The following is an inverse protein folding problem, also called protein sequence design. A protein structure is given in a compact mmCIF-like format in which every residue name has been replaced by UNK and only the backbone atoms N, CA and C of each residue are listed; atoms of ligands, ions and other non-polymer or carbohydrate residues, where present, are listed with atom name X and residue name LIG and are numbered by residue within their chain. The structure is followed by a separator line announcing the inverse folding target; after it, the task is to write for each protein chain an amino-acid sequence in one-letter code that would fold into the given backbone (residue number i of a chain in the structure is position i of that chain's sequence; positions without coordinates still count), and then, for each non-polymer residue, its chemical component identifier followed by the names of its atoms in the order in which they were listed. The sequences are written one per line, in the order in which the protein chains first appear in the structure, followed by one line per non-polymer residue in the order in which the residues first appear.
data_IF_313047348037
#
_entry.id   IF_313047348037
#
_cell.length_a   1.000
_cell.length_b   1.000
_cell.length_c   1.000
_cell.angle_alpha   90.00
_cell.angle_beta   90.00
_cell.angle_gamma   90.00
#
_symmetry.space_group_name_H-M   'P 1'
#
loop_
_entity.id
_entity.type
_entity.pdbx_description
1 polymer ?
#
# COMPACT_ATOMS: atom_id res chain seq x y z
N UNK A 1 29.78 18.12 -0.06
CA UNK A 1 28.46 18.85 0.47
C UNK A 1 27.57 18.16 1.72
N UNK A 2 27.09 19.23 2.35
CA UNK A 2 26.77 18.99 3.68
C UNK A 2 25.38 19.10 3.46
N UNK A 3 25.04 17.96 3.26
CA UNK A 3 22.71 17.99 3.91
C UNK A 3 22.40 18.62 5.30
N UNK A 4 22.17 20.14 4.66
CA UNK A 4 21.66 20.38 6.19
C UNK A 4 20.20 20.06 6.62
N UNK A 5 19.66 19.55 7.22
CA UNK A 5 18.51 18.82 7.79
C UNK A 5 17.58 19.37 8.46
N UNK A 6 16.25 19.15 7.00
CA UNK A 6 15.28 19.69 8.01
C UNK A 6 15.00 18.40 9.00
N UNK A 7 15.00 19.15 10.34
CA UNK A 7 14.53 18.60 11.90
C UNK A 7 13.43 17.99 12.07
N UNK A 8 13.05 16.53 10.99
CA UNK A 8 11.82 16.05 10.76
C UNK A 8 10.88 15.47 12.24
N UNK A 9 11.47 16.18 13.39
CA UNK A 9 10.78 15.79 14.98
C UNK A 9 10.16 16.97 15.64
N UNK A 10 10.04 17.99 14.72
CA UNK A 10 9.52 19.64 15.87
C UNK A 10 7.78 19.26 15.88
N UNK A 11 7.90 18.72 16.72
CA UNK A 11 6.38 18.23 17.75
C UNK A 11 6.12 19.62 17.80
N UNK A 12 5.13 20.21 17.07
CA UNK A 12 4.49 21.64 16.86
C UNK A 12 3.37 21.52 17.82
N UNK A 13 3.32 22.24 18.61
CA UNK A 13 1.77 22.44 19.28
C UNK A 13 0.60 23.08 18.78
N UNK A 14 -0.50 22.26 18.87
CA UNK A 14 -1.54 22.65 17.40
C UNK A 14 -2.03 23.66 17.68
N UNK A 15 -1.79 24.75 16.81
CA UNK A 15 -2.65 25.91 16.83
C UNK A 15 -4.00 25.31 15.60
N UNK A 16 -5.11 26.06 16.32
CA UNK A 16 -6.64 25.72 15.62
C UNK A 16 -6.31 26.47 13.99
N UNK A 17 -5.30 27.16 13.56
CA UNK A 17 -4.38 27.91 12.61
C UNK A 17 -4.41 26.19 11.53
N UNK A 18 -4.03 25.06 12.43
CA UNK A 18 -3.46 23.82 11.30
C UNK A 18 -4.46 22.81 11.26
N UNK A 19 -6.02 23.40 11.76
CA UNK A 19 -6.74 22.44 12.13
C UNK A 19 -7.15 21.99 10.15
N UNK A 20 -7.84 20.62 9.95
CA UNK A 20 -9.10 20.43 9.23
C UNK A 20 -10.28 20.13 9.68
N UNK A 21 -11.82 20.68 8.99
CA UNK A 21 -12.52 19.56 8.88
C UNK A 21 -12.88 18.82 7.97
N UNK A 22 -13.62 17.45 8.31
CA UNK A 22 -13.62 16.54 7.54
C UNK A 22 -14.68 16.24 7.66
N UNK A 23 -16.06 15.80 6.73
CA UNK A 23 -17.11 15.17 7.02
C UNK A 23 -16.63 13.59 6.36
N UNK A 24 -16.84 12.47 7.49
CA UNK A 24 -17.29 11.19 6.96
C UNK A 24 -18.24 11.46 6.42
N UNK A 25 -18.14 10.61 4.89
CA UNK A 25 -19.58 10.52 3.89
C UNK A 25 -20.10 9.04 4.30
N UNK A 26 -18.80 8.01 4.22
CA UNK A 26 -19.22 6.59 3.95
C UNK A 26 -18.47 5.91 5.19
N UNK A 27 -18.80 5.09 6.27
CA UNK A 27 -17.99 4.11 7.02
C UNK A 27 -17.84 3.14 5.94
N UNK A 28 -16.98 2.79 5.35
CA UNK A 28 -16.82 1.76 4.47
C UNK A 28 -16.31 0.32 5.00
N UNK A 29 -16.52 0.82 6.19
CA UNK A 29 -15.38 -0.46 7.08
C UNK A 29 -16.44 -0.63 8.47
N UNK A 30 -17.18 -1.78 8.65
CA UNK A 30 -17.68 -2.12 10.38
C UNK A 30 -18.15 -3.59 9.49
N UNK A 31 -17.59 -4.59 9.99
CA UNK A 31 -18.00 -6.00 9.73
C UNK A 31 -16.81 -6.78 8.89
N UNK A 32 -17.49 -8.25 8.62
CA UNK A 32 -16.47 -9.19 8.21
C UNK A 32 -15.54 -9.24 6.82
N UNK A 33 -16.58 -8.05 6.19
CA UNK A 33 -15.62 -8.07 4.35
C UNK A 33 -14.36 -6.72 4.64
N UNK A 34 -13.67 -7.36 4.95
CA UNK A 34 -12.39 -6.50 4.94
C UNK A 34 -11.84 -5.48 4.03
N UNK A 35 -12.03 -4.80 3.46
CA UNK A 35 -12.18 -3.46 2.40
C UNK A 35 -10.37 -2.49 2.96
N UNK A 36 -9.65 -2.61 2.35
CA UNK A 36 -8.24 -1.89 3.06
C UNK A 36 -8.57 0.17 3.17
N UNK A 37 -9.89 0.31 2.78
CA UNK A 37 -10.29 1.63 3.14
C UNK A 37 -11.83 1.81 4.15
N UNK A 38 -10.94 2.30 5.44
CA UNK A 38 -12.09 2.63 6.38
C UNK A 38 -13.16 3.83 6.51
N UNK A 39 -13.10 4.77 6.41
CA UNK A 39 -13.90 5.97 6.15
C UNK A 39 -13.68 6.76 4.58
N UNK A 40 -14.72 6.71 4.10
CA UNK A 40 -14.89 7.34 3.29
C UNK A 40 -14.87 9.25 3.14
N UNK A 41 -14.35 10.17 3.08
CA UNK A 41 -14.38 11.54 3.37
C UNK A 41 -14.15 12.47 2.34
N UNK A 42 -15.01 13.89 2.89
CA UNK A 42 -14.82 15.15 1.99
C UNK A 42 -14.02 15.99 3.28
N UNK A 43 -12.76 16.76 2.81
CA UNK A 43 -12.69 17.72 3.67
C UNK A 43 -14.01 19.60 3.26
N UNK A 44 -14.31 19.72 4.43
CA UNK A 44 -15.19 20.86 4.49
C UNK A 44 -14.92 22.04 5.26
N UNK A 45 -13.50 22.11 5.63
CA UNK A 45 -12.95 23.34 5.91
C UNK A 45 -11.47 22.97 5.77
N UNK A 46 -10.66 23.59 5.11
CA UNK A 46 -8.94 23.96 5.18
C UNK A 46 -7.87 24.04 6.25
N UNK A 47 -7.37 23.74 6.37
CA UNK A 47 -6.33 24.49 7.40
C UNK A 47 -5.72 25.48 7.14
N UNK A 48 -5.61 27.00 6.90
CA UNK A 48 -5.03 28.05 7.25
C UNK A 48 -3.29 27.58 6.90
N UNK A 49 -2.62 28.48 5.89
CA UNK A 49 -1.19 27.93 5.09
C UNK A 49 -0.02 28.44 5.42
N UNK A 50 0.10 28.42 7.09
CA UNK A 50 1.19 28.54 7.31
C UNK A 50 2.33 26.98 7.77
N UNK A 51 1.84 25.95 7.55
CA UNK A 51 2.86 24.85 7.12
C UNK A 51 3.82 24.78 6.29
N UNK A 52 4.83 24.43 6.35
CA UNK A 52 6.00 24.44 5.08
C UNK A 52 4.97 23.82 3.69
N UNK A 53 5.76 24.25 2.81
CA UNK A 53 4.76 23.77 1.71
C UNK A 53 4.53 22.22 1.12
N UNK A 54 5.50 21.11 1.61
CA UNK A 54 6.05 20.03 1.47
C UNK A 54 4.26 19.56 2.76
N UNK A 55 3.70 20.38 2.77
CA UNK A 55 2.61 19.77 4.15
C UNK A 55 1.47 20.50 3.27
N UNK A 56 1.55 21.42 2.52
CA UNK A 56 0.25 22.03 1.53
C UNK A 56 -0.09 21.49 0.77
N UNK A 57 0.68 21.15 -0.51
CA UNK A 57 0.54 20.70 -1.52
C UNK A 57 -0.85 19.68 -1.88
N UNK A 58 -1.09 18.66 -2.09
CA UNK A 58 -2.84 18.29 -2.55
C UNK A 58 -3.74 18.39 -2.19
N UNK A 59 -3.45 19.12 -0.73
CA UNK A 59 -4.23 19.32 0.51
C UNK A 59 -4.74 20.92 0.01
N UNK A 60 -3.93 21.90 -1.05
CA UNK A 60 -4.26 23.19 -1.56
C UNK A 60 -3.60 23.37 -2.25
N UNK A 61 -4.04 23.24 -3.61
CA UNK A 61 -3.92 23.76 -4.68
C UNK A 61 -4.71 25.46 -4.03
N UNK A 62 -3.81 25.88 -3.88
CA UNK A 62 -4.01 27.74 -3.97
C UNK A 62 -4.13 28.03 -5.38
N UNK A 63 -4.57 28.54 -6.31
CA UNK A 63 -4.62 28.95 -7.50
C UNK A 63 -3.74 30.11 -7.52
N UNK A 64 -2.33 30.31 -7.85
CA UNK A 64 -1.48 31.40 -7.66
C UNK A 64 -2.17 32.46 -8.69
N UNK A 65 -3.04 32.56 -8.72
CA UNK A 65 -3.62 33.53 -9.97
C UNK A 65 -4.59 34.74 -8.90
N UNK A 66 -5.96 33.83 -8.19
CA UNK A 66 -6.99 34.36 -8.00
C UNK A 66 -6.67 34.24 -6.21
N UNK A 67 -5.51 33.05 -5.88
CA UNK A 67 -5.35 32.90 -4.15
C UNK A 67 -6.68 32.45 -3.67
N UNK A 68 -7.34 31.86 -4.23
CA UNK A 68 -8.85 30.85 -4.06
C UNK A 68 -8.07 29.41 -3.93
N UNK A 69 -8.80 28.92 -3.06
CA UNK A 69 -8.35 27.55 -3.09
C UNK A 69 -9.51 26.81 -3.78
N UNK A 70 -9.24 26.25 -4.79
CA UNK A 70 -10.32 24.86 -5.19
C UNK A 70 -10.92 23.83 -3.92
N UNK A 71 -11.99 23.86 -4.05
CA UNK A 71 -12.27 22.76 -3.05
C UNK A 71 -11.57 21.69 -4.04
N UNK A 72 -11.57 20.39 -2.84
CA UNK A 72 -11.28 19.02 -3.05
C UNK A 72 -12.27 18.51 -3.37
N UNK A 73 -12.61 18.15 -4.98
CA UNK A 73 -13.67 17.42 -5.54
C UNK A 73 -13.31 16.14 -5.61
N UNK A 74 -12.45 15.61 -5.48
CA UNK A 74 -11.85 14.27 -5.10
C UNK A 74 -12.15 13.62 -4.02
N UNK A 75 -12.83 12.55 -3.78
CA UNK A 75 -12.94 12.14 -2.67
C UNK A 75 -11.88 10.96 -1.74
N UNK A 76 -11.88 11.17 -0.14
CA UNK A 76 -10.58 11.03 0.17
C UNK A 76 -10.93 9.52 1.55
N UNK A 77 -10.35 8.87 1.25
CA UNK A 77 -10.50 8.16 2.90
C UNK A 77 -9.14 8.81 3.86
N UNK A 78 -9.79 8.09 4.94
CA UNK A 78 -8.99 8.45 6.39
C UNK A 78 -9.30 6.83 6.43
N UNK A 79 -7.48 6.29 6.93
CA UNK A 79 -7.44 5.39 7.71
C UNK A 79 -7.42 6.35 9.13
N UNK A 80 -7.98 5.42 10.36
CA UNK A 80 -7.56 5.80 11.39
C UNK A 80 -6.58 4.78 12.30
N UNK A 81 -6.00 5.03 12.80
CA UNK A 81 -4.80 3.80 13.42
C UNK A 81 -5.21 3.93 15.13
N UNK A 82 -5.94 3.30 15.36
CA UNK A 82 -6.91 3.52 16.56
C UNK A 82 -6.37 2.26 17.99
N UNK A 83 -5.61 2.40 18.83
CA UNK A 83 -5.49 1.36 19.85
C UNK A 83 -6.17 0.55 20.60
N UNK A 84 -7.62 1.60 20.66
CA UNK A 84 -9.19 1.22 21.66
C UNK A 84 -9.50 -0.11 20.63
N UNK A 85 -9.49 -0.21 19.12
CA UNK A 85 -10.07 -1.61 18.79
C UNK A 85 -8.67 -2.32 18.66
N UNK A 86 -7.63 -2.37 19.27
CA UNK A 86 -6.90 -3.52 18.50
C UNK A 86 -7.30 -4.63 19.92
N UNK A 87 -6.95 -5.82 19.52
CA UNK A 87 -7.46 -6.95 20.49
C UNK A 87 -5.70 -7.17 21.84
N UNK A 88 -6.74 -7.20 22.54
CA UNK A 88 -6.26 -7.53 24.01
C UNK A 88 -4.47 -7.93 23.68
N UNK A 89 -3.58 -7.18 24.36
CA UNK A 89 -2.23 -7.67 23.73
C UNK A 89 -1.88 -9.00 24.42
N UNK A 90 -2.75 -9.63 25.79
CA UNK A 90 -2.53 -11.21 26.48
C UNK A 90 -1.32 -11.67 26.64
N UNK A 91 -0.68 -10.23 27.00
CA UNK A 91 0.82 -10.21 27.57
C UNK A 91 2.07 -10.41 26.81
N UNK A 92 1.71 -10.19 25.45
CA UNK A 92 2.76 -9.63 24.24
C UNK A 92 3.96 -8.66 24.54
N UNK A 93 4.92 -8.21 24.06
CA UNK A 93 5.96 -7.58 25.05
C UNK A 93 5.70 -5.68 24.44
N UNK A 94 4.96 -5.30 23.63
CA UNK A 94 4.34 -4.39 23.65
C UNK A 94 2.30 -4.04 24.13
N UNK A 95 2.76 -2.72 24.20
CA UNK A 95 0.98 -2.45 24.71
C UNK A 95 0.30 -2.14 23.48
N UNK A 96 -0.86 -2.49 23.54
CA UNK A 96 -1.58 -1.80 22.30
C UNK A 96 -1.28 -0.50 21.90
N UNK A 97 -1.20 0.40 22.58
CA UNK A 97 -0.76 1.94 21.98
C UNK A 97 0.67 2.22 21.95
N UNK A 98 1.68 1.43 21.91
CA UNK A 98 2.75 1.04 21.31
C UNK A 98 2.60 0.69 19.66
N UNK A 99 2.33 -0.59 19.72
CA UNK A 99 1.66 -1.36 18.72
C UNK A 99 1.34 -0.04 17.28
N UNK A 100 0.14 0.76 17.89
CA UNK A 100 -0.55 1.33 17.07
C UNK A 100 0.30 2.56 16.79
N UNK A 101 0.70 3.27 17.49
CA UNK A 101 1.87 4.54 17.22
C UNK A 101 2.84 3.85 16.02
N UNK A 102 3.60 2.68 16.75
CA UNK A 102 4.53 1.64 15.23
C UNK A 102 3.65 1.77 14.36
N UNK A 103 3.03 1.45 14.28
CA UNK A 103 1.74 1.38 12.68
C UNK A 103 2.09 2.45 11.95
N UNK A 104 1.33 3.57 12.74
CA UNK A 104 0.97 4.26 12.27
C UNK A 104 2.63 5.32 11.74
N UNK A 105 3.14 5.32 12.48
CA UNK A 105 4.49 5.69 12.05
C UNK A 105 5.18 5.36 11.03
N UNK A 106 5.28 3.67 10.74
CA UNK A 106 5.47 3.05 9.55
C UNK A 106 4.75 3.70 8.21
N UNK A 107 3.33 3.62 8.18
CA UNK A 107 2.65 4.05 7.21
C UNK A 107 2.78 5.35 6.95
N UNK A 108 2.89 6.13 7.54
CA UNK A 108 3.17 7.31 7.78
C UNK A 108 4.55 8.05 6.90
N UNK A 109 6.00 7.39 7.69
CA UNK A 109 6.99 7.61 6.72
C UNK A 109 7.27 7.06 5.45
N UNK A 110 6.35 5.67 5.38
CA UNK A 110 5.88 4.72 3.88
C UNK A 110 5.71 6.13 3.10
N UNK A 111 4.56 6.86 3.21
CA UNK A 111 3.46 7.45 2.02
C UNK A 111 4.12 8.77 2.27
N UNK A 112 4.39 9.57 3.17
CA UNK A 112 5.27 10.53 2.91
C UNK A 112 6.59 10.62 2.50
N UNK A 113 7.37 9.55 2.52
CA UNK A 113 8.79 9.37 1.70
C UNK A 113 8.55 8.93 -0.01
N UNK A 114 7.43 8.20 0.05
CA UNK A 114 6.88 7.90 -1.55
C UNK A 114 6.25 9.38 -2.08
N UNK A 115 5.83 10.22 -1.56
CA UNK A 115 5.56 11.54 -1.77
C UNK A 115 6.73 12.47 -1.92
N UNK A 116 7.34 12.19 -1.18
CA UNK A 116 8.79 13.28 -1.26
C UNK A 116 9.55 12.65 -2.59
N UNK A 117 9.39 11.59 -3.13
CA UNK A 117 10.20 11.21 -4.28
C UNK A 117 8.98 11.07 -5.52
N UNK A 118 8.34 11.65 -4.98
CA UNK A 118 6.59 12.19 -6.43
C UNK A 118 6.67 10.67 -7.26
N UNK A 119 6.27 9.71 -6.06
CA UNK A 119 5.52 8.58 -6.63
C UNK A 119 4.67 8.14 -5.46
N UNK A 120 3.45 9.09 -5.42
CA UNK A 120 2.20 8.89 -4.69
C UNK A 120 0.75 9.10 -6.01
N UNK A 121 -0.10 8.96 -5.98
CA UNK A 121 -0.99 9.10 -6.83
C UNK A 121 -1.12 8.25 -8.29
N UNK A 122 -1.93 8.67 -9.55
CA UNK A 122 -1.70 8.27 -11.01
C UNK A 122 -0.53 8.70 -11.35
N UNK A 123 0.27 8.16 -12.17
CA UNK A 123 0.15 6.28 -12.40
C UNK A 123 0.94 5.21 -11.46
N UNK A 124 1.35 5.61 -10.51
CA UNK A 124 1.61 5.23 -9.30
C UNK A 124 1.10 4.11 -8.54
N UNK A 125 1.49 2.65 -7.82
CA UNK A 125 1.09 1.77 -6.85
C UNK A 125 0.73 2.50 -5.45
N UNK A 126 1.37 3.43 -5.58
CA UNK A 126 1.02 4.19 -4.07
C UNK A 126 -0.11 5.08 -4.07
N UNK A 127 -1.13 5.04 -3.40
CA UNK A 127 -2.24 6.08 -3.20
C UNK A 127 -2.11 7.77 -3.38
N UNK A 128 -2.22 8.71 -3.83
CA UNK A 128 -2.34 9.66 -3.60
C UNK A 128 -1.94 10.35 -1.99
N UNK A 129 -0.98 10.82 -1.44
CA UNK A 129 -0.62 11.06 0.14
C UNK A 129 -1.39 12.03 0.15
N UNK A 130 -2.20 12.34 1.74
CA UNK A 130 -2.94 14.22 1.70
C UNK A 130 -1.98 14.28 2.92
N UNK A 131 -2.06 13.60 4.02
CA UNK A 131 -0.78 13.46 5.11
C UNK A 131 -1.28 13.15 6.40
N UNK A 132 -0.48 12.74 7.33
CA UNK A 132 -0.88 12.41 8.59
C UNK A 132 -1.29 13.11 9.36
N UNK A 133 -2.41 12.80 10.27
CA UNK A 133 -3.29 13.80 10.77
C UNK A 133 -3.97 13.22 12.67
N UNK A 134 -3.81 14.49 13.35
CA UNK A 134 -4.76 13.48 14.85
C UNK A 134 -6.07 13.88 14.69
N UNK A 135 -6.81 13.14 15.58
CA UNK A 135 -8.03 12.78 15.20
C UNK A 135 -8.51 13.41 16.72
N UNK A 136 -9.49 14.26 16.95
CA UNK A 136 -10.28 14.11 18.44
C UNK A 136 -11.39 13.20 18.56
N UNK A 137 -11.78 11.95 19.09
CA UNK A 137 -12.73 11.06 19.39
C UNK A 137 -13.01 10.93 21.18
N UNK A 138 -14.17 10.87 21.45
CA UNK A 138 -15.28 10.97 22.75
C UNK A 138 -14.94 9.58 22.89
N UNK A 139 -14.21 9.15 24.15
CA UNK A 139 -13.77 7.76 24.25
C UNK A 139 -15.25 6.84 25.66
N UNK A 140 -16.29 8.38 25.73
CA UNK A 140 -16.63 7.73 26.51
C UNK A 140 -16.80 9.24 27.55
N UNK A 141 -17.60 8.82 28.41
CA UNK A 141 -17.60 10.02 30.17
C UNK A 141 -17.24 9.34 31.12
N UNK A 142 -16.53 9.89 31.83
CA UNK A 142 -16.48 9.87 33.19
C UNK A 142 -17.35 9.61 34.30
N UNK A 143 -17.19 9.77 35.49
CA UNK A 143 -18.91 8.96 36.14
C UNK A 143 -19.18 10.80 36.61
N UNK A 144 -18.51 11.69 36.71
CA UNK A 144 -18.45 13.22 36.83
C UNK A 144 -19.52 13.63 35.58
N UNK A 145 -19.66 13.12 34.09
CA UNK A 145 -20.22 12.74 32.99
C UNK A 145 -19.41 13.76 32.05
N UNK A 146 -17.89 14.21 31.95
CA UNK A 146 -17.11 15.16 31.12
C UNK A 146 -16.52 13.69 30.41
N UNK A 147 -16.71 14.31 29.29
CA UNK A 147 -16.00 13.56 28.08
C UNK A 147 -14.72 12.98 28.44
N UNK A 148 -14.49 11.78 27.70
CA UNK A 148 -12.62 11.45 28.00
C UNK A 148 -12.12 11.05 26.63
N UNK A 149 -11.42 12.84 26.13
CA UNK A 149 -10.98 12.97 25.06
C UNK A 149 -10.27 12.08 24.67
N UNK A 150 -9.35 11.58 23.40
CA UNK A 150 -8.61 10.92 23.17
C UNK A 150 -8.27 10.99 21.88
N UNK A 151 -6.97 10.92 21.88
CA UNK A 151 -6.46 11.40 19.99
C UNK A 151 -6.43 9.74 19.41
N UNK A 152 -6.32 9.84 18.03
CA UNK A 152 -6.33 8.99 17.17
C UNK A 152 -5.51 9.23 15.83
N UNK A 153 -4.11 8.55 15.44
CA UNK A 153 -3.59 8.85 14.21
C UNK A 153 -4.51 8.68 13.04
N UNK A 154 -4.34 9.13 11.86
CA UNK A 154 -5.35 9.71 10.86
C UNK A 154 -4.26 9.52 9.58
N UNK A 155 -4.51 8.99 8.46
CA UNK A 155 -4.16 9.04 6.95
C UNK A 155 -4.47 8.72 5.98
N UNK A 156 -4.27 10.35 5.71
CA UNK A 156 -5.48 11.07 4.44
C UNK A 156 -4.77 10.20 3.61
N UNK A 157 -5.57 9.23 2.29
CA UNK A 157 -4.92 9.56 1.23
C UNK A 157 -6.31 9.48 0.08
N UNK A 158 -6.11 9.58 -1.35
CA UNK A 158 -6.86 9.18 -2.38
C UNK A 158 -7.65 8.15 -1.77
N UNK A 159 -9.30 8.40 -2.21
CA UNK A 159 -10.30 7.11 -2.20
C UNK A 159 -10.11 6.35 -3.49
N UNK A 160 -9.89 5.06 -3.43
CA UNK A 160 -9.87 4.47 -4.59
C UNK A 160 -10.82 3.24 -5.12
N UNK A 161 -11.84 4.03 -5.94
CA UNK A 161 -12.79 3.61 -6.54
C UNK A 161 -12.30 2.29 -7.73
N UNK A 162 -12.66 0.77 -6.91
CA UNK A 162 -12.18 -0.13 -7.53
C UNK A 162 -12.07 -1.46 -6.25
N UNK A 163 -11.69 -2.31 -6.87
CA UNK A 163 -11.91 -3.59 -5.93
C UNK A 163 -10.74 -4.37 -5.68
N UNK A 164 -10.66 -5.05 -4.52
CA UNK A 164 -9.29 -5.50 -3.95
C UNK A 164 -9.45 -6.90 -4.85
N UNK A 165 -8.28 -7.15 -4.77
CA UNK A 165 -7.98 -8.59 -5.63
C UNK A 165 -8.57 -9.67 -4.95
N UNK A 166 -9.03 -10.16 -3.54
CA UNK A 166 -9.76 -10.33 -2.67
C UNK A 166 -11.06 -10.50 -3.23
N UNK A 167 -12.06 -9.05 -3.37
CA UNK A 167 -13.26 -9.30 -3.85
C UNK A 167 -13.70 -9.56 -4.98
N UNK A 168 -12.62 -9.66 -5.78
CA UNK A 168 -12.83 -10.49 -7.30
C UNK A 168 -12.91 -11.77 -7.29
N UNK A 169 -12.72 -12.74 -6.18
CA UNK A 169 -12.16 -13.71 -5.86
C UNK A 169 -13.47 -14.08 -4.85
N UNK A 170 -13.46 -16.10 -4.88
CA UNK A 170 -14.14 -16.20 -3.65
C UNK A 170 -12.56 -17.39 -3.32
N UNK A 171 -12.74 -17.76 -1.66
CA UNK A 171 -12.00 -18.91 -1.35
C UNK A 171 -12.46 -20.30 -1.23
N UNK A 172 -11.72 -20.89 -2.10
CA UNK A 172 -11.93 -22.81 -1.47
C UNK A 172 -12.42 -23.26 -0.51
N UNK A 173 -13.22 -23.17 -0.52
CA UNK A 173 -13.82 -23.69 1.66
C UNK A 173 -13.13 -24.59 1.98
N UNK A 174 -12.54 -25.54 1.36
CA UNK A 174 -12.75 -27.51 1.49
C UNK A 174 -13.43 -27.76 1.50
N UNK A 175 -13.18 -29.22 1.15
CA UNK A 175 -14.29 -30.20 1.66
C UNK A 175 -14.39 -31.08 3.17
N UNK A 176 -13.50 -30.72 3.59
CA UNK A 176 -13.36 -31.10 4.79
C UNK A 176 -14.22 -30.58 6.45
N UNK A 177 -14.79 -29.63 5.93
CA UNK A 177 -16.42 -29.46 6.68
C UNK A 177 -15.97 -28.42 8.10
N UNK A 178 -14.57 -27.94 7.77
CA UNK A 178 -14.43 -26.98 8.97
C UNK A 178 -14.79 -25.51 8.17
N UNK A 179 -15.23 -24.84 8.48
CA UNK A 179 -15.53 -23.05 7.88
C UNK A 179 -14.04 -22.30 7.92
N UNK A 180 -13.30 -22.47 6.57
CA UNK A 180 -12.26 -22.03 6.53
C UNK A 180 -12.48 -21.25 5.35
N UNK A 181 -13.65 -20.18 5.32
CA UNK A 181 -14.02 -19.26 4.15
C UNK A 181 -12.48 -18.20 3.79
N UNK A 182 -11.57 -18.44 5.23
CA UNK A 182 -10.67 -17.05 5.20
C UNK A 182 -9.39 -17.98 5.00
N UNK A 183 -9.63 -18.90 4.61
CA UNK A 183 -7.84 -20.29 4.71
C UNK A 183 -7.89 -20.62 3.26
N UNK A 184 -8.81 -20.25 2.61
CA UNK A 184 -8.82 -21.44 1.47
C UNK A 184 -7.74 -20.38 0.35
N UNK A 185 -7.61 -21.41 -0.91
CA UNK A 185 -6.90 -21.00 -2.28
C UNK A 185 -7.82 -19.90 -2.62
N UNK A 186 -7.26 -18.63 -2.92
CA UNK A 186 -8.61 -17.94 -4.04
C UNK A 186 -8.31 -17.63 -5.45
N UNK A 187 -9.63 -17.80 -5.42
CA UNK A 187 -10.15 -18.53 -6.93
C UNK A 187 -11.00 -17.02 -7.86
N UNK A 188 -10.39 -16.99 -8.80
CA UNK A 188 -10.99 -15.27 -9.45
C UNK A 188 -12.35 -15.85 -9.93
N UNK A 189 -13.39 -14.69 -9.81
CA UNK A 189 -14.60 -14.89 -10.24
C UNK A 189 -14.74 -15.51 -11.87
N UNK A 190 -15.53 -15.82 -12.79
CA UNK A 190 -15.37 -16.63 -13.91
C UNK A 190 -16.14 -15.39 -14.45
N UNK A 191 -16.73 -14.77 -14.09
CA UNK A 191 -17.77 -13.44 -14.70
C UNK A 191 -17.15 -12.34 -14.93
N UNK A 192 -17.71 -10.93 -15.95
CA UNK A 192 -17.26 -9.72 -16.02
C UNK A 192 -17.40 -8.89 -15.03
N UNK A 193 -16.67 -8.18 -14.33
CA UNK A 193 -16.53 -6.89 -13.42
C UNK A 193 -17.10 -5.51 -13.94
N UNK A 194 -17.86 -5.42 -13.71
CA UNK A 194 -18.45 -3.76 -13.92
C UNK A 194 -17.71 -2.76 -12.80
N UNK A 195 -16.96 -2.23 -13.42
CA UNK A 195 -16.15 -1.12 -13.19
C UNK A 195 -17.09 0.18 -13.36
N UNK A 196 -17.39 1.23 -12.71
CA UNK A 196 -18.69 2.29 -12.29
C UNK A 196 -18.19 3.31 -13.63
N UNK A 197 -18.03 4.21 -14.26
CA UNK A 197 -17.34 5.13 -14.78
C UNK A 197 -18.67 6.77 -14.30
N UNK A 198 -17.39 7.96 -14.88
CA UNK A 198 -18.22 8.78 -14.22
C UNK A 198 -19.67 9.19 -14.93
N UNK A 199 -19.61 8.74 -15.84
CA UNK A 199 -21.49 8.96 -17.19
C UNK A 199 -22.17 8.13 -16.50
N UNK A 200 -22.04 7.12 -14.89
CA UNK A 200 -22.63 5.64 -14.45
C UNK A 200 -22.98 4.69 -15.83
N UNK A 201 -21.82 4.39 -16.27
CA UNK A 201 -21.78 2.93 -17.61
C UNK A 201 -21.21 2.30 -17.33
N UNK A 202 -21.45 1.24 -16.62
CA UNK A 202 -20.57 -0.18 -16.65
C UNK A 202 -19.87 -0.32 -17.58
N UNK A 203 -18.12 -0.36 -17.50
CA UNK A 203 -17.12 -0.93 -18.20
C UNK A 203 -17.15 -2.29 -17.65
N UNK A 204 -17.04 -2.97 -18.06
CA UNK A 204 -16.88 -4.84 -18.10
C UNK A 204 -15.53 -5.26 -17.72
N UNK A 205 -14.95 -5.92 -17.21
CA UNK A 205 -13.66 -6.17 -17.61
C UNK A 205 -14.16 -7.61 -16.85
N UNK A 206 -13.76 -8.68 -18.04
CA UNK A 206 -12.90 -10.35 -17.29
C UNK A 206 -12.13 -10.42 -17.59
N UNK A 207 -11.57 -10.67 -16.26
CA UNK A 207 -9.99 -10.93 -15.65
C UNK A 207 -9.56 -12.79 -16.34
N UNK A 208 -9.47 -12.42 -17.73
CA UNK A 208 -8.90 -13.85 -17.81
C UNK A 208 -7.50 -13.99 -17.29
N UNK A 209 -6.35 -15.10 -17.92
CA UNK A 209 -5.49 -15.04 -17.42
C UNK A 209 -4.40 -14.01 -17.78
N UNK A 210 -4.42 -13.43 -19.01
CA UNK A 210 -3.56 -12.32 -19.40
C UNK A 210 -3.85 -11.41 -18.49
N UNK A 211 -4.79 -10.80 -18.00
CA UNK A 211 -5.09 -9.42 -17.42
C UNK A 211 -4.75 -9.72 -16.13
N UNK A 212 -4.83 -10.89 -15.73
CA UNK A 212 -4.51 -11.59 -14.30
C UNK A 212 -2.84 -11.86 -14.01
N UNK A 213 -2.56 -12.20 -15.19
CA UNK A 213 -0.38 -11.64 -15.52
C UNK A 213 -0.06 -10.37 -15.20
N UNK A 214 -1.25 -9.87 -16.13
CA UNK A 214 -0.75 -7.79 -16.30
C UNK A 214 -1.19 -7.42 -14.92
N UNK A 215 -1.87 -7.65 -13.97
CA UNK A 215 -2.16 -7.09 -12.70
C UNK A 215 -0.93 -7.43 -11.58
N UNK A 216 -0.71 -8.69 -11.81
CA UNK A 216 0.88 -9.41 -10.95
C UNK A 216 1.69 -8.27 -11.22
N UNK A 217 2.28 -8.48 -13.28
CA UNK A 217 3.52 -7.22 -13.60
C UNK A 217 3.28 -6.24 -13.01
N UNK A 218 2.21 -5.45 -13.15
CA UNK A 218 1.99 -4.00 -12.49
C UNK A 218 2.41 -3.84 -10.99
N UNK A 219 1.91 -4.93 -9.86
CA UNK A 219 1.83 -4.94 -8.84
C UNK A 219 3.78 -5.00 -8.29
N UNK A 220 4.07 -6.26 -9.41
CA UNK A 220 5.34 -6.29 -8.84
C UNK A 220 6.51 -5.46 -9.67
N UNK A 221 5.68 -4.57 -10.47
CA UNK A 221 6.80 -3.15 -11.01
C UNK A 221 6.89 -2.42 -9.78
N UNK A 222 5.34 -2.09 -9.09
CA UNK A 222 5.39 -0.99 -8.02
C UNK A 222 6.23 -1.24 -6.82
N UNK A 223 6.41 -2.68 -6.37
CA UNK A 223 7.45 -3.20 -5.79
C UNK A 223 9.02 -2.80 -5.86
N UNK A 224 9.37 -2.98 -7.32
CA UNK A 224 10.53 -2.52 -7.85
C UNK A 224 10.98 -1.17 -7.97
N UNK A 225 9.70 -0.50 -8.11
CA UNK A 225 9.67 1.20 -8.05
C UNK A 225 10.05 1.56 -6.69
N UNK A 226 9.44 0.95 -5.83
CA UNK A 226 9.68 0.72 -4.41
C UNK A 226 10.95 0.66 -3.90
N UNK A 227 11.73 -0.11 -4.40
CA UNK A 227 13.26 -0.85 -3.97
C UNK A 227 14.12 0.11 -4.74
N UNK A 228 13.92 1.01 -5.92
CA UNK A 228 14.37 2.17 -6.31
C UNK A 228 14.94 3.42 -5.72
N UNK A 229 13.79 3.59 -4.49
CA UNK A 229 14.13 4.63 -3.65
C UNK A 229 14.34 4.05 -2.86
N UNK A 230 14.52 2.38 -2.25
CA UNK A 230 14.89 2.10 -1.16
C UNK A 230 13.83 2.03 0.19
N UNK A 231 12.93 1.86 -0.24
CA UNK A 231 11.54 0.91 -0.07
C UNK A 231 11.57 -0.35 0.32
N UNK A 232 11.38 -1.05 1.03
CA UNK A 232 10.49 -2.55 0.77
C UNK A 232 9.21 -2.77 1.78
N UNK A 233 8.31 -3.69 0.95
CA UNK A 233 7.42 -3.63 1.21
C UNK A 233 7.16 -5.48 1.55
N UNK A 234 6.71 -5.22 2.95
CA UNK A 234 7.07 -7.38 3.49
C UNK A 234 5.61 -6.78 3.76
N UNK A 235 4.50 -7.03 3.25
CA UNK A 235 3.18 -7.49 3.36
C UNK A 235 1.93 -7.16 2.55
N UNK A 236 2.63 -7.75 0.98
CA UNK A 236 1.33 -7.94 -0.01
C UNK A 236 0.34 -8.97 0.46
N UNK A 237 -0.62 -8.83 0.36
CA UNK A 237 -2.05 -9.18 0.92
C UNK A 237 -3.26 -8.87 -0.38
N UNK A 238 -3.81 -9.99 -0.80
CA UNK A 238 -4.71 -9.97 -2.13
C UNK A 238 -5.88 -8.45 -1.58
N UNK A 239 -6.46 -8.38 -0.31
CA UNK A 239 -7.33 -7.97 0.21
C UNK A 239 -6.79 -6.16 -0.17
N UNK A 240 -5.33 -6.00 0.35
CA UNK A 240 -4.65 -4.97 0.24
C UNK A 240 -4.49 -4.61 -1.12
N UNK A 241 -4.32 -5.02 -2.01
CA UNK A 241 -4.29 -5.19 -3.56
C UNK A 241 -5.42 -4.48 -4.44
N UNK A 242 -5.44 -3.26 -4.49
CA UNK A 242 -6.76 -2.67 -5.68
C UNK A 242 -6.51 -2.85 -6.83
N UNK A 243 -7.61 -2.78 -7.52
CA UNK A 243 -7.61 -2.86 -8.47
C UNK A 243 -8.58 -1.55 -9.65
N UNK A 244 -8.18 -0.71 -9.78
CA UNK A 244 -9.22 0.58 -10.44
C UNK A 244 -8.91 0.83 -11.41
N UNK A 245 -10.06 1.61 -12.43
CA UNK A 245 -10.17 2.11 -14.04
C UNK A 245 -10.46 3.79 -13.72
N UNK A 246 -10.03 4.50 -12.18
CA UNK A 246 -10.48 5.68 -12.34
C UNK A 246 -8.49 6.55 -11.64
N UNK A 247 -8.91 7.61 -11.96
CA UNK A 247 -7.70 8.62 -10.82
C UNK A 247 -8.63 9.79 -10.15
N UNK A 248 -9.38 9.74 -9.10
CA UNK A 248 -10.35 10.20 -8.57
C UNK A 248 -11.81 10.36 -9.51
N UNK A 249 -12.13 11.22 -10.04
CA UNK A 249 -13.00 11.99 -10.64
C UNK A 249 -12.82 11.79 -12.31
N UNK A 250 -11.85 11.40 -12.75
CA UNK A 250 -11.19 10.97 -14.17
C UNK A 250 -11.53 9.37 -14.42
N UNK A 251 -12.05 9.10 -15.31
CA UNK A 251 -11.88 6.92 -15.64
C UNK A 251 -10.70 6.97 -16.73
N UNK A 252 -10.40 5.97 -16.42
CA UNK A 252 -9.33 5.43 -16.76
C UNK A 252 -9.10 4.25 -18.33
N UNK A 253 -8.62 4.28 -19.06
CA UNK A 253 -8.65 3.34 -20.52
C UNK A 253 -7.92 1.97 -20.20
N UNK A 254 -6.96 2.21 -19.27
CA UNK A 254 -6.47 1.11 -18.56
C UNK A 254 -6.14 0.79 -17.36
N UNK A 255 -5.96 -0.43 -16.76
CA UNK A 255 -6.10 -0.74 -15.14
C UNK A 255 -5.31 0.18 -14.26
N UNK A 256 -5.38 0.57 -13.07
CA UNK A 256 -4.59 0.85 -12.28
C UNK A 256 -4.38 -0.41 -11.19
N UNK A 257 -3.02 -0.42 -10.53
CA UNK A 257 -2.94 -1.55 -9.55
C UNK A 257 -2.82 -0.55 -8.11
N UNK A 258 -3.26 -0.54 -7.26
CA UNK A 258 -2.81 0.24 -5.80
C UNK A 258 -2.51 -0.72 -5.08
N UNK A 259 -1.83 -0.30 -4.44
CA UNK A 259 -1.22 -0.19 -2.18
C UNK A 259 -1.82 0.19 -1.56
N UNK A 260 -2.65 -0.31 -0.55
CA UNK A 260 -3.02 0.20 0.89
C UNK A 260 -2.75 0.00 1.97
N UNK A 261 -1.82 -1.50 2.20
CA UNK A 261 -1.55 -1.64 3.62
C UNK A 261 0.13 -1.44 3.79
N UNK A 262 0.41 -0.18 4.40
CA UNK A 262 2.26 0.33 4.67
C UNK A 262 2.24 0.01 6.20
N UNK A 263 1.39 -0.89 6.48
CA UNK A 263 2.06 -1.43 8.16
C UNK A 263 3.24 -1.78 8.35
N UNK A 264 3.81 -2.73 7.39
CA UNK A 264 4.71 -3.30 7.30
C UNK A 264 5.80 -2.67 6.51
N UNK A 265 5.94 -1.98 5.38
CA UNK A 265 6.81 -1.08 4.64
C UNK A 265 7.96 -0.17 6.00
N UNK A 266 8.57 -0.64 5.01
CA UNK A 266 10.45 -0.58 5.68
C UNK A 266 10.84 0.87 4.71
N UNK A 267 10.96 2.16 4.98
CA UNK A 267 11.98 2.80 4.43
C UNK A 267 13.18 2.65 5.06
N UNK A 268 14.27 2.30 3.80
CA UNK A 268 15.97 1.85 4.44
C UNK A 268 16.17 2.34 5.49
N UNK A 269 16.61 3.84 4.77
CA UNK A 269 17.04 5.10 5.08
C UNK A 269 16.88 5.52 6.68
N UNK A 270 15.55 5.20 7.18
CA UNK A 270 15.18 5.79 8.37
C UNK A 270 15.03 4.31 9.53
N UNK A 271 15.44 2.95 8.99
CA UNK A 271 15.84 2.03 9.79
C UNK A 271 17.10 2.10 10.51
N UNK A 272 17.32 1.12 11.42
CA UNK A 272 18.45 1.43 12.43
C UNK A 272 19.91 0.65 12.15
N UNK A 273 19.19 -0.16 11.13
CA UNK A 273 20.38 -1.44 10.28
C UNK A 273 20.88 0.21 8.88
N UNK A 274 20.29 1.10 8.59
CA UNK A 274 20.90 2.20 7.73
C UNK A 274 22.21 2.84 8.04
N UNK A 275 21.90 3.42 9.75
CA UNK A 275 22.83 3.68 10.50
C UNK A 275 24.59 2.91 10.63
N UNK A 276 23.78 1.78 10.55
CA UNK A 276 25.12 0.78 10.96
C UNK A 276 26.16 0.25 9.18
N UNK A 277 24.86 0.55 8.23
CA UNK A 277 25.48 -0.01 7.12
C UNK A 277 25.09 0.42 6.10
N UNK A 278 24.99 1.94 6.29
CA UNK A 278 24.83 2.87 5.07
C UNK A 278 23.28 3.44 4.73
N UNK A 279 23.37 4.71 4.58
CA UNK A 279 21.69 5.68 4.50
C UNK A 279 21.57 5.03 3.20
N UNK A 280 22.41 4.88 2.29
CA UNK A 280 21.46 4.32 0.87
C UNK A 280 21.89 2.85 0.67
N UNK A 281 20.61 1.99 0.37
CA UNK A 281 20.39 0.69 0.38
C UNK A 281 20.84 0.23 -1.28
N UNK A 282 21.54 -0.79 -0.94
CA UNK A 282 22.08 -1.82 -2.26
C UNK A 282 21.11 -1.35 -3.37
N UNK A 283 19.92 -1.37 -3.88
CA UNK A 283 18.96 -1.38 -4.75
C UNK A 283 18.65 -0.31 -5.49
N UNK A 284 19.08 1.06 -4.34
CA UNK A 284 18.97 2.21 -4.75
C UNK A 284 20.47 2.73 -5.33
N UNK A 285 21.45 1.83 -5.32
CA UNK A 285 22.30 2.43 -6.19
C UNK A 285 22.11 1.79 -7.62
N UNK A 286 21.01 1.19 -8.33
CA UNK A 286 21.33 0.90 -9.18
C UNK A 286 21.08 2.00 -10.25
N UNK A 287 20.96 2.03 -11.14
CA UNK A 287 20.44 3.53 -12.62
C UNK A 287 19.40 3.29 -12.56
N UNK A 288 18.54 2.22 -12.92
CA UNK A 288 17.26 1.69 -13.32
C UNK A 288 16.55 1.37 -12.34
N UNK A 289 14.92 1.48 -12.64
CA UNK A 289 14.01 0.56 -11.36
C UNK A 289 14.69 -0.61 -11.48
N UNK A 290 15.05 -1.63 -10.61
CA UNK A 290 15.31 -3.06 -9.71
C UNK A 290 14.60 -3.80 -10.86
N UNK A 291 15.34 -4.97 -11.28
CA UNK A 291 14.47 -6.20 -12.17
C UNK A 291 13.85 -6.71 -10.77
N UNK A 292 12.35 -6.92 -10.94
CA UNK A 292 11.49 -7.78 -10.38
C UNK A 292 12.09 -9.32 -9.33
N UNK A 293 12.95 -9.69 -10.02
CA UNK A 293 13.57 -11.51 -10.02
C UNK A 293 14.64 -10.97 -8.65
N UNK A 294 15.14 -9.73 -8.44
CA UNK A 294 16.47 -9.64 -7.91
C UNK A 294 15.66 -9.38 -6.10
N UNK A 295 14.44 -9.62 -6.26
CA UNK A 295 13.82 -9.48 -4.52
C UNK A 295 12.25 -10.49 -4.65
N UNK A 296 11.40 -10.52 -5.54
CA UNK A 296 10.10 -10.60 -5.74
C UNK A 296 10.15 -12.74 -6.03
N UNK A 297 9.35 -13.02 -4.86
CA UNK A 297 9.30 -14.72 -5.21
C UNK A 297 7.90 -15.24 -5.28
N UNK A 298 7.99 -16.41 -5.49
CA UNK A 298 6.33 -17.05 -5.77
C UNK A 298 6.39 -16.69 -4.54
N UNK A 299 6.91 -17.49 -3.69
CA UNK A 299 6.59 -17.76 -1.87
C UNK A 299 6.28 -16.39 -1.34
N UNK A 300 6.83 -15.30 -1.78
CA UNK A 300 6.30 -14.03 -1.42
C UNK A 300 5.22 -13.62 -1.24
N UNK A 301 4.32 -14.43 -2.22
CA UNK A 301 2.66 -13.82 -3.05
C UNK A 301 1.64 -14.92 -2.90
N UNK A 302 2.04 -15.96 -1.63
CA UNK A 302 0.80 -17.35 -1.65
C UNK A 302 -0.55 -17.03 -1.64
N UNK A 303 -0.88 -15.69 -1.27
CA UNK A 303 -2.27 -16.03 -1.15
C UNK A 303 -2.69 -15.84 -2.52
N UNK A 304 -2.41 -15.28 -3.74
CA UNK A 304 -2.13 -14.49 -5.23
C UNK A 304 -2.49 -15.86 -5.83
N UNK A 305 -2.65 -16.87 -5.56
CA UNK A 305 -3.17 -18.11 -6.30
C UNK A 305 -4.29 -18.05 -7.35
N UNK A 306 -4.45 -18.42 -8.39
CA UNK A 306 -5.33 -18.27 -9.20
C UNK A 306 -4.96 -16.88 -10.03
N UNK A 307 -4.26 -15.95 -9.74
CA UNK A 307 -3.69 -14.33 -10.50
C UNK A 307 -2.14 -15.02 -10.95
N UNK A 308 -1.44 -15.83 -10.27
CA UNK A 308 -0.29 -16.20 -10.27
C UNK A 308 0.49 -17.04 -9.30
N UNK A 309 0.19 -18.70 -9.78
CA UNK A 309 0.43 -19.48 -10.77
C UNK A 309 -1.24 -19.15 -11.41
N UNK A 310 -1.01 -19.10 -12.58
CA UNK A 310 -2.73 -19.60 -13.36
C UNK A 310 -3.46 -20.53 -12.32
N UNK A 311 -4.84 -20.38 -11.46
CA UNK A 311 -5.60 -21.53 -11.34
C UNK A 311 -5.69 -22.16 -12.51
N UNK A 312 -5.30 -23.74 -12.40
CA UNK A 312 -5.47 -24.80 -13.33
C UNK A 312 -6.58 -25.15 -13.12
N UNK A 313 -7.29 -25.50 -13.62
CA UNK A 313 -8.70 -26.28 -13.62
C UNK A 313 -8.34 -27.38 -13.00
N UNK A 314 -7.73 -27.67 -13.70
CA UNK A 314 -7.26 -29.51 -13.39
C UNK A 314 -5.84 -30.14 -13.45
N UNK A 315 -5.28 -29.31 -13.02
CA UNK A 315 -3.36 -29.26 -12.47
C UNK A 315 -3.15 -29.43 -11.27
N UNK A 316 -3.68 -28.83 -10.29
CA UNK A 316 -3.14 -28.99 -8.90
C UNK A 316 -3.03 -30.70 -8.87
N UNK A 317 -3.98 -31.21 -9.17
CA UNK A 317 -3.31 -32.86 -8.77
C UNK A 317 -2.73 -33.54 -9.78
N UNK A 318 -2.34 -32.81 -10.55
CA UNK A 318 -0.78 -33.72 -11.89
C UNK A 318 -0.02 -33.25 -11.71
N UNK A 319 0.66 -32.26 -10.71
CA UNK A 319 1.78 -32.28 -10.26
C UNK A 319 2.14 -32.87 -8.81
N UNK A 320 3.18 -33.67 -8.83
CA UNK A 320 3.45 -34.66 -7.31
C UNK A 320 4.07 -33.33 -6.40
N UNK A 321 3.47 -33.04 -5.34
CA UNK A 321 3.88 -32.82 -4.37
C UNK A 321 5.55 -32.10 -4.33
N UNK A 322 6.03 -33.27 -4.24
CA UNK A 322 7.57 -33.29 -3.54
C UNK A 322 8.08 -32.58 -5.16
N UNK A 323 7.41 -32.13 -6.44
CA UNK A 323 7.85 -31.61 -7.40
C UNK A 323 7.49 -29.94 -7.74
N UNK A 324 6.64 -29.68 -7.12
CA UNK A 324 5.20 -28.22 -7.48
C UNK A 324 6.50 -27.22 -6.97
N UNK A 325 7.19 -26.85 -6.01
CA UNK A 325 7.69 -25.84 -5.73
C UNK A 325 9.20 -25.43 -6.51
N UNK A 326 9.97 -26.29 -6.74
CA UNK A 326 11.05 -26.03 -7.69
C UNK A 326 11.08 -25.59 -9.14
N UNK A 327 9.46 -26.33 -9.57
CA UNK A 327 8.60 -26.14 -11.15
C UNK A 327 8.29 -24.48 -10.95
N UNK A 328 7.44 -24.34 -9.88
CA UNK A 328 6.63 -23.31 -9.63
C UNK A 328 7.30 -22.24 -10.01
N UNK A 329 8.49 -21.86 -9.04
CA UNK A 329 9.92 -21.15 -8.78
C UNK A 329 10.84 -20.54 -10.29
N UNK A 330 10.64 -21.93 -11.19
CA UNK A 330 11.43 -21.49 -12.40
C UNK A 330 10.50 -21.14 -13.67
N UNK A 331 9.23 -21.32 -13.59
CA UNK A 331 8.36 -20.72 -13.96
C UNK A 331 7.63 -19.36 -13.94
N UNK A 332 7.92 -19.28 -12.53
CA UNK A 332 7.75 -17.67 -12.06
C UNK A 332 9.04 -17.19 -12.57
N UNK A 333 10.32 -17.48 -12.36
CA UNK A 333 12.03 -16.90 -12.92
C UNK A 333 11.76 -16.81 -14.39
N UNK A 334 10.82 -17.40 -14.89
CA UNK A 334 10.87 -17.66 -16.50
C UNK A 334 10.06 -16.60 -16.63
N UNK A 335 8.91 -16.25 -16.56
CA UNK A 335 7.66 -15.40 -16.69
C UNK A 335 8.15 -13.94 -16.35
N UNK A 336 9.23 -13.80 -15.40
CA UNK A 336 9.63 -12.56 -15.07
C UNK A 336 10.47 -12.14 -15.79
N UNK A 337 11.44 -12.68 -16.45
CA UNK A 337 12.48 -12.75 -17.88
C UNK A 337 11.62 -12.25 -19.13
N UNK A 338 10.73 -13.02 -19.33
CA UNK A 338 9.21 -12.65 -20.32
C UNK A 338 8.73 -11.41 -19.82
N UNK A 339 8.50 -11.33 -19.24
CA UNK A 339 7.30 -9.82 -19.04
C UNK A 339 8.16 -8.47 -18.80
N UNK A 340 9.38 -8.86 -18.22
CA UNK A 340 10.30 -7.45 -17.49
C UNK A 340 11.69 -7.77 -18.53
N UNK A 341 11.70 -8.60 -19.33
CA UNK A 341 13.39 -8.74 -20.01
C UNK A 341 14.25 -9.50 -19.22
N UNK A 342 15.46 -9.14 -19.50
CA UNK A 342 16.81 -9.61 -19.34
C UNK A 342 17.53 -8.79 -17.74
N UNK A 343 17.63 -9.51 -16.80
CA UNK A 343 18.51 -9.03 -15.51
C UNK A 343 19.45 -8.39 -15.85
N UNK A 344 19.78 -7.30 -16.61
CA UNK A 344 20.82 -6.43 -17.00
C UNK A 344 21.24 -6.10 -16.22
N UNK A 345 21.06 -5.52 -14.83
CA UNK A 345 21.15 -4.22 -14.15
C UNK A 345 22.75 -5.24 -13.23
N UNK A 346 22.68 -5.85 -12.97
CA UNK A 346 23.72 -6.84 -11.90
C UNK A 346 25.11 -6.71 -12.13
N UNK A 347 25.74 -7.10 -13.62
CA UNK A 347 27.28 -7.62 -13.13
C UNK A 347 28.16 -6.11 -13.17
N UNK A 348 27.92 -5.19 -13.58
CA UNK A 348 28.24 -3.73 -13.44
C UNK A 348 28.25 -3.47 -12.33
N UNK A 349 27.31 -3.25 -11.68
CA UNK A 349 27.04 -2.80 -10.48
C UNK A 349 27.48 -3.34 -8.82
N UNK A 350 27.15 -5.18 -9.18
CA UNK A 350 28.30 -5.33 -8.43
C UNK A 350 29.60 -5.80 -8.00
N UNK A 351 30.43 -4.82 -9.00
CA UNK A 351 31.59 -4.68 -8.81
C UNK A 351 32.04 -3.58 -8.03
N UNK A 352 31.23 -2.76 -7.72
CA UNK A 352 30.92 -1.46 -7.21
C UNK A 352 30.76 -1.84 -5.52
N UNK A 353 29.64 -2.75 -5.26
CA UNK A 353 29.26 -3.04 -3.97
C UNK A 353 29.75 -3.27 -2.64
N UNK A 354 29.68 -3.17 -1.94
CA UNK A 354 30.57 -3.58 -0.77
C UNK A 354 30.09 -4.86 -0.58
N UNK A 355 30.86 -5.63 0.50
CA UNK A 355 30.61 -7.14 0.65
C UNK A 355 29.29 -7.64 1.17
N UNK A 356 28.75 -6.57 1.86
CA UNK A 356 27.61 -6.58 2.74
C UNK A 356 26.70 -6.13 1.54
N UNK A 357 26.66 -4.99 0.88
CA UNK A 357 25.46 -5.15 -0.49
C UNK A 357 25.42 -5.74 -1.26
N UNK A 358 26.37 -6.67 -1.60
CA UNK A 358 25.90 -7.83 -2.46
C UNK A 358 25.89 -9.03 -1.76
N UNK A 359 26.00 -9.53 -0.95
CA UNK A 359 25.34 -10.37 0.12
C UNK A 359 23.84 -10.19 0.54
N UNK A 360 23.51 -8.77 0.49
CA UNK A 360 22.11 -7.95 0.41
C UNK A 360 21.91 -8.41 -0.85
N UNK A 361 22.04 -8.18 -2.14
CA UNK A 361 21.74 -8.30 -3.36
C UNK A 361 20.93 -9.74 -3.65
N UNK A 362 21.80 -10.60 -3.24
CA UNK A 362 22.07 -11.95 -3.80
C UNK A 362 20.88 -12.80 -2.47
N UNK A 363 20.07 -11.56 -1.43
CA UNK A 363 19.25 -12.91 -0.97
C UNK A 363 17.75 -12.19 -1.79
N UNK A 364 17.26 -13.18 -2.21
CA UNK A 364 15.81 -13.22 -2.46
C UNK A 364 15.33 -13.42 -0.92
N UNK A 365 14.52 -12.75 -0.78
CA UNK A 365 13.78 -13.12 0.55
C UNK A 365 12.11 -13.60 0.48
N UNK A 366 11.93 -14.61 1.41
CA UNK A 366 10.36 -14.77 1.46
C UNK A 366 9.82 -13.47 1.55
#
# INVERSE_FOLDING_TARGET
MAWDRPQLRNFVRTDRRHHAKVKITEAIKFGENRKSQIFACQVVEFPSEERPKFYQEPLSIVDPNTKQREPLTRRLVAKAIDYGYFPSSFGGPYSSAQNADGILSRIHAAYAYFRYNKRTGYPHTMPQFYGGWAMKVIGGTDYAGNDHIRLVGLILIEHIHGYSIEELCYRDGGDDGVDTEYLGKLIPSPGPVGFRGNDNQLRYITFDLEKRQLVIQMMLHGLAAGFQIGVEHHHCQPWNVFITMKDGETDLDELRVVFLDHSHTQVWHETKFAEKYGRIYCLQKLPHTPHPFLRCDIDAIPEFHGWWPPAFGDYIEAIPETKNDEWRNKAFDAWLKKVFGPVAEAPFIRKQLSPYDTKQLDLKRP
#
